data_IF_330695979924
#
_entry.id   IF_330695979924
#
_cell.length_a   1.000
_cell.length_b   1.000
_cell.length_c   1.000
_cell.angle_alpha   90.00
_cell.angle_beta   90.00
_cell.angle_gamma   90.00
#
_symmetry.space_group_name_H-M   'P 1'
#
loop_
_entity.id
_entity.type
_entity.pdbx_description
1 polymer ?
#
# COMPACT_ATOMS: atom_id res chain seq x y z
N UNK A 1 -2.63 38.79 6.38
CA UNK A 1 -1.97 38.97 5.26
C UNK A 1 -2.17 38.02 4.39
N UNK A 2 -2.69 37.94 3.23
CA UNK A 2 -3.11 36.94 1.84
C UNK A 2 -1.49 36.28 1.69
N UNK A 3 -1.95 35.01 2.18
CA UNK A 3 -0.47 34.52 1.35
C UNK A 3 -0.09 34.52 -0.32
N UNK A 4 0.83 34.36 -0.41
CA UNK A 4 1.25 34.89 -2.15
C UNK A 4 1.32 33.33 -2.66
N UNK A 5 0.78 32.25 -2.16
CA UNK A 5 0.60 31.05 -2.49
C UNK A 5 -0.78 30.46 -3.14
N UNK A 6 -0.65 29.50 -4.09
CA UNK A 6 -2.16 29.15 -4.78
C UNK A 6 -2.88 28.92 -4.14
N UNK A 7 -4.14 29.26 -3.63
CA UNK A 7 -5.28 28.65 -3.45
C UNK A 7 -5.20 27.22 -3.64
N UNK A 8 -5.81 26.46 -2.49
CA UNK A 8 -6.46 24.91 -2.88
C UNK A 8 -5.22 24.14 -3.15
N UNK A 9 -3.75 24.24 -3.00
CA UNK A 9 -2.63 23.53 -3.12
C UNK A 9 -2.12 23.16 -1.97
N UNK A 10 -1.31 21.92 -1.45
CA UNK A 10 -0.67 21.60 -0.32
C UNK A 10 0.96 21.31 -0.62
N UNK A 11 1.33 22.51 -0.40
CA UNK A 11 2.88 23.21 -0.32
C UNK A 11 3.95 22.40 0.64
N UNK A 12 2.83 21.23 1.80
CA UNK A 12 4.22 21.15 3.05
C UNK A 12 5.25 19.98 2.66
N UNK A 13 5.18 19.69 1.30
CA UNK A 13 6.82 18.79 0.91
C UNK A 13 7.55 19.71 -0.26
N UNK A 14 7.27 21.21 -0.11
CA UNK A 14 7.85 21.81 -0.81
C UNK A 14 8.31 22.82 0.26
N UNK A 15 10.27 22.42 0.64
CA UNK A 15 10.84 23.36 1.57
C UNK A 15 10.70 24.88 1.05
N UNK A 16 11.13 25.20 -0.14
CA UNK A 16 11.04 26.22 -0.82
C UNK A 16 9.90 27.12 -0.43
N UNK A 17 9.17 26.73 -0.60
CA UNK A 17 7.66 27.48 -0.23
C UNK A 17 6.94 27.41 1.36
N UNK A 18 6.99 26.24 1.71
CA UNK A 18 6.93 25.80 3.01
C UNK A 18 8.37 25.77 3.85
N UNK A 19 8.37 27.23 4.26
CA UNK A 19 9.66 27.85 5.14
C UNK A 19 8.92 27.33 6.40
N UNK A 20 10.23 27.63 7.19
CA UNK A 20 10.26 27.09 9.04
C UNK A 20 9.45 28.72 9.42
N UNK A 21 9.67 29.48 8.46
CA UNK A 21 9.02 30.81 8.73
C UNK A 21 7.44 30.93 8.69
N UNK A 22 7.00 30.68 7.41
CA UNK A 22 5.63 30.08 7.29
C UNK A 22 5.08 29.00 8.30
N UNK A 23 5.55 27.89 8.36
CA UNK A 23 5.21 26.86 9.52
C UNK A 23 4.74 27.51 10.86
N UNK A 24 6.10 28.32 11.27
CA UNK A 24 5.70 28.73 12.61
C UNK A 24 4.71 29.80 12.68
N UNK A 25 4.30 30.68 11.19
CA UNK A 25 3.11 31.69 11.01
C UNK A 25 1.72 30.32 11.48
N UNK A 26 1.70 29.84 10.82
CA UNK A 26 0.63 28.97 10.26
C UNK A 26 0.39 27.99 11.94
N UNK A 27 1.08 27.65 12.63
CA UNK A 27 1.31 27.33 13.86
C UNK A 27 0.29 28.35 15.02
N UNK A 28 1.07 29.08 14.74
CA UNK A 28 0.41 30.45 15.81
C UNK A 28 -0.79 31.13 15.49
N UNK A 29 -1.41 31.26 13.95
CA UNK A 29 -2.55 31.38 13.13
C UNK A 29 -3.80 30.23 14.01
N UNK A 30 -3.15 28.91 14.45
CA UNK A 30 -4.03 27.95 14.45
C UNK A 30 -4.26 27.77 16.12
N UNK A 31 -3.15 27.86 16.84
CA UNK A 31 -3.11 28.48 18.16
C UNK A 31 -4.42 29.65 18.28
N UNK A 32 -3.88 30.81 17.89
CA UNK A 32 -5.34 32.04 17.98
C UNK A 32 -6.31 31.31 17.75
N UNK A 33 -6.87 30.57 16.81
CA UNK A 33 -8.08 30.06 16.14
C UNK A 33 -8.56 29.06 17.33
N UNK A 34 -7.45 28.00 17.67
CA UNK A 34 -7.80 27.41 19.11
C UNK A 34 -8.16 27.93 20.43
N UNK A 35 -7.45 28.91 20.88
CA UNK A 35 -7.86 29.70 22.29
C UNK A 35 -8.69 30.63 22.02
N UNK A 36 -9.05 30.78 20.91
CA UNK A 36 -10.63 31.88 20.61
C UNK A 36 -12.28 30.91 20.52
N UNK A 37 -11.42 29.57 20.90
CA UNK A 37 -12.97 28.94 20.54
C UNK A 37 -12.99 28.15 19.14
N UNK A 38 -12.35 28.40 18.56
CA UNK A 38 -13.02 27.37 17.29
C UNK A 38 -12.88 26.49 17.10
N UNK A 39 -14.03 25.71 16.81
CA UNK A 39 -14.26 24.00 16.91
C UNK A 39 -13.91 23.57 16.14
N UNK A 40 -12.76 22.53 15.72
CA UNK A 40 -12.27 22.18 14.50
C UNK A 40 -13.14 21.25 14.24
N UNK A 41 -14.16 21.08 14.31
CA UNK A 41 -15.10 19.73 14.02
C UNK A 41 -16.90 20.69 13.45
N UNK A 42 -16.08 22.11 13.57
CA UNK A 42 -17.60 22.61 12.18
C UNK A 42 -17.08 22.86 10.71
N UNK A 43 -16.55 21.99 10.35
CA UNK A 43 -16.09 21.85 8.74
C UNK A 43 -17.18 21.95 8.06
N UNK A 44 -17.28 23.07 7.14
CA UNK A 44 -18.45 22.67 5.58
C UNK A 44 -18.21 21.20 5.30
N UNK A 45 -19.13 20.84 4.36
CA UNK A 45 -19.02 19.62 3.63
C UNK A 45 -17.73 19.89 2.40
N UNK A 46 -17.91 21.09 2.21
CA UNK A 46 -16.78 21.20 0.77
C UNK A 46 -14.99 21.22 1.50
N UNK A 47 -15.13 21.66 2.69
CA UNK A 47 -13.38 21.68 3.79
C UNK A 47 -13.67 20.15 4.08
N UNK A 48 -14.43 19.34 4.48
CA UNK A 48 -14.03 18.07 4.30
C UNK A 48 -13.84 17.30 3.59
N UNK A 49 -14.43 17.47 2.11
CA UNK A 49 -14.66 16.89 0.75
C UNK A 49 -12.77 16.99 0.26
N UNK A 50 -12.49 18.39 0.58
CA UNK A 50 -11.36 19.05 0.32
C UNK A 50 -10.20 18.05 1.47
N UNK A 51 -10.27 17.80 2.64
CA UNK A 51 -9.67 17.44 3.56
C UNK A 51 -9.38 15.58 3.10
N UNK A 52 -10.92 15.09 3.28
CA UNK A 52 -10.82 13.61 2.68
C UNK A 52 -9.80 13.74 1.39
N UNK A 53 -9.91 14.31 0.08
CA UNK A 53 -9.47 14.04 -1.24
C UNK A 53 -7.56 14.27 -0.55
N UNK A 54 -7.09 15.42 0.40
CA UNK A 54 -6.20 15.70 0.53
C UNK A 54 -5.50 14.74 1.52
N UNK A 55 -5.86 13.89 2.28
CA UNK A 55 -5.63 12.68 3.06
C UNK A 55 -5.40 11.11 2.39
N UNK A 56 -6.36 11.38 1.31
CA UNK A 56 -6.48 10.39 0.19
C UNK A 56 -5.13 10.35 -0.69
N UNK A 57 -4.56 11.44 -0.73
CA UNK A 57 -3.15 11.90 -1.78
C UNK A 57 -1.85 11.88 -0.91
N UNK A 58 -1.97 11.70 0.70
CA UNK A 58 -0.32 12.29 1.65
C UNK A 58 0.08 11.36 1.98
N UNK A 59 -0.20 10.35 2.88
CA UNK A 59 0.41 10.18 3.96
C UNK A 59 0.86 8.66 4.42
N UNK A 60 0.13 7.18 3.52
CA UNK A 60 0.63 6.01 4.16
C UNK A 60 0.27 4.80 3.17
N UNK A 61 -0.93 5.36 2.06
CA UNK A 61 -1.66 4.55 1.61
C UNK A 61 -0.66 4.19 0.09
N UNK A 62 -0.27 5.33 -0.03
CA UNK A 62 1.22 5.57 -1.67
C UNK A 62 1.97 4.41 -1.27
N UNK A 63 3.10 4.64 -0.24
CA UNK A 63 3.45 3.91 0.08
C UNK A 63 3.55 1.94 -0.02
N UNK A 64 1.82 2.07 0.77
CA UNK A 64 1.71 0.25 0.56
C UNK A 64 1.25 0.14 -0.81
N UNK A 65 0.90 1.00 -1.04
CA UNK A 65 0.26 0.68 -3.18
C UNK A 65 1.56 0.41 -3.80
N UNK A 66 2.47 1.08 -3.42
CA UNK A 66 3.28 0.62 -4.57
C UNK A 66 4.14 -0.02 -4.41
N UNK A 67 4.14 -0.69 -2.73
CA UNK A 67 5.01 -1.78 -2.61
C UNK A 67 4.33 -3.49 -2.88
N UNK A 68 2.73 -2.90 -2.46
CA UNK A 68 2.28 -4.61 -3.07
C UNK A 68 2.19 -4.55 -4.22
N UNK A 69 2.02 -3.15 -5.48
CA UNK A 69 2.19 -3.01 -6.96
C UNK A 69 3.57 -3.97 -7.30
N UNK A 70 4.71 -3.77 -6.74
CA UNK A 70 5.80 -3.98 -7.06
C UNK A 70 6.06 -5.43 -6.76
N UNK A 71 5.57 -5.91 -5.77
CA UNK A 71 5.17 -7.64 -5.27
C UNK A 71 4.56 -8.38 -6.03
N UNK A 72 3.36 -7.65 -6.59
CA UNK A 72 2.36 -8.01 -7.57
C UNK A 72 2.79 -8.44 -8.92
N UNK A 73 3.87 -7.39 -9.50
CA UNK A 73 5.17 -7.80 -10.93
C UNK A 73 6.19 -8.46 -10.73
N UNK A 74 6.55 -8.95 -9.47
CA UNK A 74 7.59 -9.38 -9.01
C UNK A 74 7.52 -11.03 -9.35
N UNK A 75 8.65 -10.98 -10.35
CA UNK A 75 8.99 -12.97 -10.85
C UNK A 75 9.22 -13.17 -9.63
N UNK A 76 8.73 -14.60 -9.67
CA UNK A 76 9.04 -15.71 -8.25
C UNK A 76 8.96 -16.65 -8.88
N UNK A 77 9.84 -17.89 -7.99
CA UNK A 77 10.03 -19.39 -9.00
C UNK A 77 8.43 -19.72 -8.72
N UNK A 78 8.67 -20.77 -9.78
CA UNK A 78 7.09 -21.63 -9.89
C UNK A 78 7.39 -22.19 -8.86
N UNK A 79 8.14 -22.58 -7.71
CA UNK A 79 8.10 -23.13 -6.49
C UNK A 79 8.09 -22.06 -5.48
N UNK A 80 7.18 -21.22 -5.39
CA UNK A 80 7.14 -20.06 -4.64
C UNK A 80 6.28 -20.37 -3.22
N UNK A 81 5.26 -21.34 -3.51
CA UNK A 81 4.13 -21.88 -2.26
C UNK A 81 4.78 -22.94 -1.79
N UNK A 82 5.78 -23.61 -1.86
CA UNK A 82 7.03 -24.83 -2.02
C UNK A 82 7.67 -24.01 -0.51
N UNK A 83 8.43 -22.71 -0.46
CA UNK A 83 8.96 -22.20 0.45
C UNK A 83 8.51 -21.80 1.54
N UNK A 84 9.79 -21.79 2.79
CA UNK A 84 9.69 -21.19 3.71
C UNK A 84 8.58 -19.64 3.46
N UNK A 85 8.49 -19.09 4.53
CA UNK A 85 8.08 -17.39 4.66
C UNK A 85 9.36 -16.83 4.76
N UNK A 86 10.34 -17.19 5.81
CA UNK A 86 11.12 -16.31 5.72
C UNK A 86 12.35 -16.78 4.32
N UNK A 87 11.93 -18.07 3.57
CA UNK A 87 12.86 -17.63 2.28
C UNK A 87 12.23 -16.59 1.11
N UNK A 88 11.25 -16.35 1.36
CA UNK A 88 10.24 -15.51 0.75
C UNK A 88 10.57 -14.48 0.69
N UNK A 89 10.66 -13.95 2.35
CA UNK A 89 11.23 -12.98 2.56
C UNK A 89 12.94 -12.42 2.31
N UNK A 90 13.36 -13.34 2.28
CA UNK A 90 14.66 -13.16 1.99
C UNK A 90 15.06 -12.99 0.58
N UNK A 91 13.96 -13.52 -0.36
CA UNK A 91 13.88 -14.03 -1.63
C UNK A 91 13.46 -12.15 -2.06
N UNK A 92 12.52 -11.39 -1.92
CA UNK A 92 12.02 -10.12 -1.43
C UNK A 92 12.96 -9.50 -1.09
N UNK A 93 13.72 -9.09 -0.32
CA UNK A 93 15.15 -8.58 0.55
C UNK A 93 16.17 -8.59 -0.62
N UNK A 94 16.42 -9.16 -1.54
CA UNK A 94 17.53 -9.55 -2.53
C UNK A 94 16.65 -9.15 -3.49
N UNK A 95 16.06 -9.02 -4.31
CA UNK A 95 15.18 -8.45 -5.24
C UNK A 95 15.29 -7.55 -5.41
N UNK A 96 15.90 -7.44 -6.87
CA UNK A 96 16.20 -5.85 -7.54
C UNK A 96 14.98 -5.35 -8.57
N UNK A 97 14.19 -4.17 -8.19
CA UNK A 97 12.95 -4.14 -8.75
C UNK A 97 13.01 -3.20 -10.06
N UNK A 98 14.32 -2.45 -9.62
CA UNK A 98 14.69 -1.58 -11.58
C UNK A 98 15.10 -2.59 -12.40
N UNK A 99 15.52 -3.57 -12.34
CA UNK A 99 16.39 -4.36 -12.76
C UNK A 99 15.03 -6.01 -13.62
N UNK A 100 13.77 -5.94 -12.32
CA UNK A 100 13.25 -7.00 -12.00
C UNK A 100 13.38 -8.58 -12.61
N UNK A 101 14.91 -8.41 -11.19
CA UNK A 101 15.74 -9.90 -11.30
C UNK A 101 15.99 -9.89 -9.96
N UNK A 102 16.34 -11.40 -9.15
CA UNK A 102 17.05 -11.50 -7.97
C UNK A 102 18.31 -11.57 -8.36
N UNK A 103 19.05 -10.79 -7.94
CA UNK A 103 20.36 -11.38 -7.83
C UNK A 103 21.28 -12.59 -7.35
N UNK A 104 20.14 -13.68 -6.85
CA UNK A 104 20.57 -14.93 -6.09
C UNK A 104 20.64 -15.57 -7.06
N UNK A 105 21.52 -16.56 -7.64
CA UNK A 105 21.92 -17.31 -8.87
C UNK A 105 21.02 -18.52 -8.75
N UNK A 106 19.93 -19.27 -7.79
CA UNK A 106 19.30 -20.11 -7.60
C UNK A 106 18.04 -20.38 -8.20
N UNK A 107 18.03 -19.68 -9.38
CA UNK A 107 16.85 -19.69 -9.91
C UNK A 107 17.27 -18.98 -11.56
N UNK A 108 16.82 -19.73 -12.66
CA UNK A 108 16.70 -19.97 -14.05
C UNK A 108 16.03 -19.19 -14.30
N UNK A 109 15.72 -18.05 -15.34
CA UNK A 109 14.52 -17.70 -15.91
C UNK A 109 13.39 -18.09 -16.23
N UNK A 110 13.54 -19.77 -16.68
CA UNK A 110 12.34 -20.47 -17.09
C UNK A 110 11.74 -20.55 -15.95
N UNK A 111 12.20 -20.56 -14.54
CA UNK A 111 11.43 -21.08 -13.64
C UNK A 111 10.91 -19.64 -12.79
N UNK A 112 11.01 -18.78 -13.49
CA UNK A 112 10.30 -17.79 -12.81
C UNK A 112 9.11 -17.39 -13.67
N UNK A 113 8.31 -17.36 -12.81
CA UNK A 113 6.68 -16.88 -13.35
C UNK A 113 6.24 -15.42 -12.47
N UNK A 114 5.11 -14.40 -12.89
CA UNK A 114 4.52 -13.47 -12.71
C UNK A 114 3.35 -14.07 -11.33
N UNK A 115 2.92 -12.97 -10.76
CA UNK A 115 1.83 -13.61 -9.52
C UNK A 115 0.84 -13.54 -10.13
N UNK A 116 -0.16 -14.79 -10.22
CA UNK A 116 -1.06 -15.39 -10.74
C UNK A 116 -2.53 -15.46 -9.44
N UNK A 117 -1.88 -15.52 -8.40
CA UNK A 117 -3.16 -15.42 -7.11
C UNK A 117 -1.81 -14.90 -6.27
N UNK A 118 -2.53 -14.62 -5.30
CA UNK A 118 -1.74 -14.03 -3.72
C UNK A 118 -2.56 -14.31 -2.64
N UNK A 119 -2.57 -13.74 -1.33
CA UNK A 119 -3.48 -13.92 -0.32
C UNK A 119 -2.51 -12.77 0.81
N UNK A 120 -4.39 -12.35 1.34
CA UNK A 120 -3.73 -11.34 2.35
C UNK A 120 -2.77 -11.67 2.87
N UNK A 121 -2.20 -12.70 3.74
CA UNK A 121 -1.49 -13.07 4.87
C UNK A 121 -0.16 -12.86 4.36
N UNK A 122 -0.02 -13.15 3.08
CA UNK A 122 1.17 -13.52 1.96
C UNK A 122 1.48 -12.11 1.89
N UNK A 123 1.27 -10.98 1.49
CA UNK A 123 0.87 -9.24 1.10
C UNK A 123 1.42 -9.11 2.66
N UNK A 124 0.82 -9.35 3.71
CA UNK A 124 0.96 -8.68 5.14
C UNK A 124 2.42 -8.92 5.39
N UNK A 125 3.04 -10.41 5.32
CA UNK A 125 4.23 -10.86 6.02
C UNK A 125 5.27 -10.67 4.73
N UNK A 126 4.70 -10.83 3.65
CA UNK A 126 6.51 -10.88 2.51
C UNK A 126 6.53 -9.19 1.82
N UNK A 127 5.22 -9.13 1.37
CA UNK A 127 5.26 -7.64 0.56
C UNK A 127 5.32 -6.55 2.04
N UNK A 128 4.84 -6.45 2.59
CA UNK A 128 5.25 -5.51 3.97
C UNK A 128 5.47 -5.83 4.72
N UNK A 129 6.62 -6.39 5.24
CA UNK A 129 7.88 -7.17 5.51
C UNK A 129 7.18 -7.67 7.35
N UNK A 130 6.14 -7.98 7.48
CA UNK A 130 5.37 -6.94 8.87
C UNK A 130 6.06 -8.88 9.73
N UNK A 131 6.18 -8.72 10.68
CA UNK A 131 6.47 -9.57 11.83
C UNK A 131 5.56 -10.23 12.40
N UNK A 132 4.04 -9.41 12.89
CA UNK A 132 3.28 -9.50 13.52
C UNK A 132 2.15 -10.62 12.05
N UNK A 133 1.62 -11.87 12.87
CA UNK A 133 0.93 -12.54 12.41
C UNK A 133 -0.66 -11.95 12.23
N UNK A 134 -1.22 -10.64 13.66
CA UNK A 134 -2.29 -10.55 13.83
C UNK A 134 -2.29 -8.91 12.70
N UNK A 135 -3.65 -9.38 12.03
CA UNK A 135 -3.83 -8.30 10.70
C UNK A 135 -5.16 -7.60 11.76
N UNK A 136 -4.93 -6.68 11.75
CA UNK A 136 -6.31 -5.83 12.18
C UNK A 136 -6.95 -5.91 11.06
N UNK A 137 -8.73 -5.14 11.34
CA UNK A 137 -9.50 -5.20 10.44
C UNK A 137 -9.01 -4.08 9.43
N UNK A 138 -8.45 -2.67 10.39
CA UNK A 138 -8.16 -1.83 9.83
C UNK A 138 -7.20 -1.99 8.85
N UNK A 139 -5.90 -2.63 9.07
CA UNK A 139 -5.01 -2.70 7.65
C UNK A 139 -5.39 -4.13 6.76
N UNK A 140 -6.04 -4.64 7.20
CA UNK A 140 -6.96 -5.76 5.91
C UNK A 140 -7.62 -4.94 4.76
N UNK A 141 -8.58 -3.85 5.76
CA UNK A 141 -9.07 -2.81 4.81
C UNK A 141 -8.30 -2.38 3.86
N UNK A 142 -7.27 -1.51 4.56
CA UNK A 142 -6.25 -0.76 4.18
C UNK A 142 -5.81 -2.12 2.92
N UNK A 143 -5.29 -3.14 3.04
CA UNK A 143 -5.05 -3.54 1.84
C UNK A 143 -6.22 -4.31 0.94
N UNK A 144 -7.47 -4.44 0.88
CA UNK A 144 -8.14 -4.73 -0.06
C UNK A 144 -8.51 -3.18 -0.97
N UNK A 145 -8.42 -2.08 -0.33
CA UNK A 145 -8.43 -1.11 -0.99
C UNK A 145 -7.50 -0.53 -1.74
N UNK A 146 -6.31 -1.18 -1.46
CA UNK A 146 -4.82 -1.11 -2.35
C UNK A 146 -5.12 -1.74 -3.30
N UNK A 147 -5.59 -3.47 -3.23
CA UNK A 147 -5.51 -4.56 -4.32
C UNK A 147 -6.59 -3.83 -5.54
N UNK A 148 -7.65 -3.41 -4.97
CA UNK A 148 -8.98 -2.76 -5.72
C UNK A 148 -8.29 -1.68 -6.92
N UNK A 149 -7.68 -0.72 -5.86
CA UNK A 149 -7.00 0.12 -6.89
C UNK A 149 -6.17 -0.25 -7.98
N UNK A 150 -5.21 -1.48 -7.70
CA UNK A 150 -4.43 -2.10 -8.81
C UNK A 150 -5.33 -3.19 -9.49
N UNK A 151 -6.20 -3.10 -9.59
CA UNK A 151 -7.22 -3.83 -9.98
C UNK A 151 -7.50 -5.56 -10.24
N UNK A 152 -6.82 -5.72 -8.74
CA UNK A 152 -6.90 -7.17 -8.08
C UNK A 152 -8.74 -7.37 -7.84
N UNK A 153 -8.65 -8.37 -7.67
CA UNK A 153 -10.29 -8.73 -6.94
C UNK A 153 -9.93 -10.18 -6.01
N UNK A 154 -10.67 -9.90 -4.53
CA UNK A 154 -10.68 -10.89 -4.08
C UNK A 154 -11.78 -12.05 -4.26
N UNK A 155 -11.28 -13.01 -4.00
CA UNK A 155 -12.53 -13.92 -4.54
C UNK A 155 -13.23 -14.59 -2.96
N UNK A 156 -14.36 -13.92 -2.73
CA UNK A 156 -15.30 -14.29 -1.67
C UNK A 156 -15.45 -15.51 -1.33
N UNK A 157 -16.23 -16.13 -2.54
CA UNK A 157 -16.57 -17.43 -2.92
C UNK A 157 -15.79 -18.66 -2.38
N UNK A 158 -14.35 -18.48 -3.51
CA UNK A 158 -13.59 -19.51 -3.89
C UNK A 158 -13.01 -19.61 -2.57
N UNK A 159 -12.08 -20.51 -1.93
CA UNK A 159 -11.01 -21.04 -1.28
C UNK A 159 -9.77 -21.55 -1.49
N UNK A 160 -8.89 -21.28 -1.58
CA UNK A 160 -7.31 -21.77 -2.43
C UNK A 160 -6.15 -22.07 -1.13
N UNK A 161 -5.51 -23.29 -1.47
CA UNK A 161 -4.40 -23.49 -0.32
C UNK A 161 -3.03 -22.51 -1.19
N UNK A 162 -2.39 -21.98 0.25
CA UNK A 162 -1.28 -21.27 -0.02
C UNK A 162 -0.33 -21.67 0.74
N UNK A 163 0.03 -22.72 0.65
CA UNK A 163 1.77 -22.93 0.61
C UNK A 163 1.40 -23.14 2.53
N UNK A 164 2.43 -22.33 3.04
CA UNK A 164 2.60 -22.11 4.58
C UNK A 164 1.62 -21.11 5.36
N UNK A 165 1.19 -20.72 4.32
CA UNK A 165 -0.30 -19.88 4.84
C UNK A 165 -1.73 -20.47 4.84
N UNK A 166 -1.79 -21.69 4.64
CA UNK A 166 -2.98 -22.61 4.86
C UNK A 166 -4.44 -22.10 3.58
N UNK A 167 -4.93 -22.70 4.02
CA UNK A 167 -6.95 -22.45 3.11
C UNK A 167 -7.07 -20.75 2.95
N UNK A 168 -6.96 -19.96 2.19
CA UNK A 168 -7.25 -18.69 2.14
C UNK A 168 -8.37 -18.17 1.11
N UNK A 169 -8.18 -17.06 1.13
CA UNK A 169 -9.38 -16.32 -0.01
C UNK A 169 -8.15 -15.81 -1.01
N UNK A 170 -8.61 -16.21 -2.66
CA UNK A 170 -7.39 -16.21 -3.65
C UNK A 170 -7.99 -14.41 -3.89
N UNK A 171 -6.98 -13.91 -3.86
CA UNK A 171 -6.88 -12.57 -4.73
C UNK A 171 -5.87 -12.55 -6.02
N UNK A 172 -6.73 -12.48 -7.51
CA UNK A 172 -6.28 -12.65 -8.70
C UNK A 172 -6.64 -11.44 -9.21
N UNK A 173 -6.13 -11.35 -10.72
CA UNK A 173 -6.51 -10.48 -11.72
C UNK A 173 -7.98 -10.65 -12.34
N UNK A 174 -8.44 -9.72 -12.51
CA UNK A 174 -9.74 -9.92 -13.54
C UNK A 174 -9.58 -11.18 -14.75
N UNK A 175 -8.34 -11.36 -15.59
CA UNK A 175 -8.25 -12.34 -16.43
C UNK A 175 -7.80 -13.26 -15.88
N UNK A 176 -7.51 -13.61 -14.45
CA UNK A 176 -7.76 -14.99 -13.86
C UNK A 176 -8.39 -15.79 -12.92
N UNK A 177 -9.94 -15.19 -13.62
CA UNK A 177 -11.25 -15.54 -13.07
C UNK A 177 -11.35 -17.15 -13.73
N UNK A 178 -10.99 -17.24 -15.14
CA UNK A 178 -11.03 -18.39 -15.88
C UNK A 178 -10.05 -19.41 -15.67
N UNK A 179 -9.09 -19.44 -15.12
CA UNK A 179 -7.92 -20.13 -15.37
C UNK A 179 -7.64 -21.02 -13.86
N UNK A 180 -8.52 -20.76 -12.35
CA UNK A 180 -8.38 -21.77 -11.57
C UNK A 180 -8.64 -22.89 -11.57
N UNK A 181 -8.64 -24.51 -11.80
CA UNK A 181 -8.90 -25.80 -11.64
C UNK A 181 -9.69 -25.93 -10.15
N UNK A 182 -10.63 -26.08 -10.48
CA UNK A 182 -11.43 -26.44 -9.16
C UNK A 182 -10.90 -27.27 -8.01
#
# INVERSE_FOLDING_TARGET
MDSGLEQNECYIKDQTKFTQEYRDQLLAEAIELYNSGYDIFEWTEEQLSWWERSNESNLAENDFIGRISSYLEMKRPKSWYSMSVEQMKYYMQKYDFDKNENGDVMYDEEDLETATKVCVPEIWQVALGQKDLTINRYQRELIYQSIERLGWKVNKTKQARFGVFGHQRPITTLAGEDNLPF
#
